data_IF_008054996682
#
_entry.id   IF_008054996682
#
_cell.length_a   1.000
_cell.length_b   1.000
_cell.length_c   1.000
_cell.angle_alpha   90.00
_cell.angle_beta   90.00
_cell.angle_gamma   90.00
#
_symmetry.space_group_name_H-M   'P 1'
#
loop_
_entity.id
_entity.type
_entity.pdbx_description
1 polymer ?
#
# COMPACT_ATOMS: atom_id res chain seq x y z
N UNK A 1 57.74 -10.06 -54.03
CA UNK A 1 56.50 -9.53 -53.49
C UNK A 1 56.11 -10.78 -52.04
N UNK A 2 55.97 -9.54 -51.16
CA UNK A 2 55.93 -9.40 -49.35
C UNK A 2 54.50 -9.44 -49.31
N UNK A 3 53.69 -10.27 -48.89
CA UNK A 3 52.09 -10.16 -48.22
C UNK A 3 52.83 -10.17 -46.75
N UNK A 4 51.45 -9.11 -46.73
CA UNK A 4 51.82 -8.72 -44.96
C UNK A 4 50.56 -9.27 -44.63
N UNK A 5 50.25 -10.32 -43.48
CA UNK A 5 48.72 -10.38 -43.13
C UNK A 5 48.23 -9.67 -41.75
N UNK A 6 47.05 -9.55 -42.09
CA UNK A 6 45.98 -9.54 -41.13
C UNK A 6 45.99 -9.04 -40.04
N UNK A 7 45.72 -7.47 -39.78
CA UNK A 7 45.75 -6.50 -38.75
C UNK A 7 43.93 -6.34 -38.38
N UNK A 8 43.12 -6.75 -39.32
CA UNK A 8 41.94 -6.29 -38.87
C UNK A 8 40.90 -6.96 -38.59
N UNK A 9 41.16 -8.57 -38.26
CA UNK A 9 40.60 -9.59 -38.19
C UNK A 9 40.78 -9.98 -36.46
N UNK A 10 42.23 -8.98 -35.90
CA UNK A 10 42.58 -9.88 -34.65
C UNK A 10 41.61 -8.78 -33.66
N UNK A 11 41.28 -7.47 -34.13
CA UNK A 11 40.86 -6.31 -33.20
C UNK A 11 39.30 -6.38 -33.13
N UNK A 12 38.66 -7.15 -33.92
CA UNK A 12 37.35 -7.38 -33.76
C UNK A 12 37.17 -8.57 -32.79
N UNK A 13 37.55 -9.89 -33.20
CA UNK A 13 38.27 -11.04 -32.46
C UNK A 13 38.24 -10.65 -30.93
N UNK A 14 39.19 -9.55 -30.36
CA UNK A 14 39.71 -9.13 -29.29
C UNK A 14 38.66 -8.18 -28.72
N UNK A 15 37.44 -7.50 -29.36
CA UNK A 15 36.91 -6.18 -28.82
C UNK A 15 35.33 -7.45 -28.42
N UNK A 16 35.41 -8.83 -29.52
CA UNK A 16 34.22 -9.36 -28.89
C UNK A 16 34.33 -10.54 -27.76
N UNK A 17 35.55 -10.75 -27.75
CA UNK A 17 36.08 -11.65 -26.34
C UNK A 17 36.17 -10.09 -24.89
N UNK A 18 35.87 -8.96 -25.26
CA UNK A 18 35.84 -7.84 -24.20
C UNK A 18 34.48 -8.11 -23.66
N UNK A 19 33.92 -8.22 -24.80
CA UNK A 19 32.04 -8.07 -24.51
C UNK A 19 31.76 -9.24 -23.59
N UNK A 20 31.91 -10.19 -24.12
CA UNK A 20 31.85 -11.41 -23.79
C UNK A 20 32.32 -11.77 -22.02
N UNK A 21 33.37 -11.26 -21.78
CA UNK A 21 34.17 -10.89 -20.04
C UNK A 21 33.52 -10.37 -19.63
N UNK A 22 33.39 -8.97 -19.92
CA UNK A 22 32.04 -8.24 -19.46
C UNK A 22 30.76 -8.92 -19.24
N UNK A 23 29.98 -9.28 -20.23
CA UNK A 23 28.79 -9.83 -19.45
C UNK A 23 28.95 -10.72 -18.37
N UNK A 24 29.69 -11.95 -18.62
CA UNK A 24 30.19 -12.50 -18.01
C UNK A 24 30.65 -12.27 -16.19
N UNK A 25 31.32 -11.14 -16.11
CA UNK A 25 31.47 -10.30 -15.09
C UNK A 25 30.51 -10.24 -14.27
N UNK A 26 29.51 -9.16 -15.17
CA UNK A 26 28.53 -8.64 -14.68
C UNK A 26 27.20 -9.54 -14.06
N UNK A 27 27.09 -10.76 -15.16
CA UNK A 27 26.32 -11.99 -14.34
C UNK A 27 27.19 -12.68 -12.91
N UNK A 28 28.26 -13.04 -12.96
CA UNK A 28 28.70 -12.90 -11.96
C UNK A 28 28.79 -12.23 -10.29
N UNK A 29 28.59 -10.89 -10.85
CA UNK A 29 28.45 -9.74 -9.48
C UNK A 29 26.42 -10.11 -8.90
N UNK A 30 25.80 -9.76 -10.15
CA UNK A 30 24.44 -10.12 -10.28
C UNK A 30 24.35 -12.07 -9.07
N UNK A 31 24.83 -12.47 -9.41
CA UNK A 31 24.70 -13.94 -8.95
C UNK A 31 25.48 -13.74 -6.73
N UNK A 32 25.86 -12.90 -6.97
CA UNK A 32 26.39 -12.43 -5.41
C UNK A 32 25.55 -11.38 -5.19
N UNK A 33 24.83 -10.66 -5.44
CA UNK A 33 24.09 -9.75 -4.67
C UNK A 33 23.07 -10.61 -4.58
N UNK A 34 21.91 -11.67 -5.42
CA UNK A 34 21.23 -12.36 -5.00
C UNK A 34 21.94 -13.57 -4.14
N UNK A 35 22.87 -13.76 -4.20
CA UNK A 35 23.22 -14.74 -2.93
C UNK A 35 23.39 -13.85 -1.76
N UNK A 36 23.87 -13.04 -1.71
CA UNK A 36 23.49 -11.61 -0.38
C UNK A 36 22.26 -11.05 0.29
N UNK A 37 22.22 -11.40 -0.83
CA UNK A 37 19.78 -10.98 -0.66
C UNK A 37 19.05 -12.08 -0.09
N UNK A 38 19.23 -13.55 -0.69
CA UNK A 38 19.04 -15.17 0.07
C UNK A 38 19.63 -14.59 1.37
N UNK A 39 20.72 -14.65 2.19
CA UNK A 39 20.82 -14.94 3.39
C UNK A 39 20.73 -13.68 4.00
N UNK A 40 20.44 -12.42 3.61
CA UNK A 40 19.43 -11.16 4.52
C UNK A 40 18.52 -11.78 4.62
N UNK A 41 17.56 -11.97 3.71
CA UNK A 41 16.16 -12.75 4.11
C UNK A 41 15.66 -13.96 4.82
N UNK A 42 17.01 -14.84 5.34
CA UNK A 42 16.92 -16.17 6.24
C UNK A 42 17.36 -15.19 7.33
N UNK A 43 18.01 -14.32 7.55
CA UNK A 43 18.56 -13.91 8.84
C UNK A 43 16.96 -12.98 9.60
N UNK A 44 16.52 -12.30 8.49
CA UNK A 44 15.51 -11.79 8.99
C UNK A 44 14.33 -12.88 9.22
N UNK A 45 13.78 -13.66 8.67
CA UNK A 45 12.98 -14.89 8.74
C UNK A 45 13.57 -15.68 10.23
N UNK A 46 14.71 -16.02 10.43
CA UNK A 46 15.17 -16.46 11.78
C UNK A 46 15.03 -15.87 12.65
N UNK A 47 15.15 -13.99 12.37
CA UNK A 47 14.71 -13.27 13.45
C UNK A 47 13.24 -13.24 14.12
N UNK A 48 12.74 -13.20 13.05
CA UNK A 48 10.92 -13.11 13.27
C UNK A 48 10.45 -14.38 13.86
N UNK A 49 11.15 -15.27 13.83
CA UNK A 49 10.69 -16.89 14.44
C UNK A 49 10.97 -16.67 15.60
N UNK A 50 12.11 -15.99 16.34
CA UNK A 50 12.38 -16.28 17.40
C UNK A 50 12.08 -15.11 18.13
N UNK A 51 11.23 -13.80 17.32
CA UNK A 51 10.23 -13.16 18.28
C UNK A 51 9.16 -13.62 18.22
N UNK A 52 8.23 -14.51 17.46
CA UNK A 52 7.47 -15.38 17.71
C UNK A 52 7.49 -16.55 18.74
N UNK A 53 8.68 -17.21 19.14
CA UNK A 53 8.81 -17.75 20.16
C UNK A 53 8.77 -17.09 21.39
N UNK A 54 9.23 -15.55 21.66
CA UNK A 54 9.27 -14.90 22.59
C UNK A 54 7.82 -14.68 23.32
N UNK A 55 7.02 -14.53 22.12
CA UNK A 55 5.54 -13.91 22.23
C UNK A 55 5.04 -14.99 22.73
N UNK A 56 5.04 -16.25 22.07
CA UNK A 56 4.05 -17.07 22.54
C UNK A 56 4.94 -17.30 23.66
N UNK A 57 5.57 -17.35 24.46
CA UNK A 57 6.37 -17.77 25.93
C UNK A 57 6.08 -16.66 26.33
N UNK A 58 5.99 -15.23 26.83
CA UNK A 58 5.12 -14.33 27.32
C UNK A 58 4.04 -14.57 27.31
N UNK A 59 3.20 -14.81 26.44
CA UNK A 59 1.47 -15.09 26.82
C UNK A 59 1.28 -16.25 27.30
N UNK A 60 2.28 -17.28 27.12
CA UNK A 60 1.46 -18.46 28.25
C UNK A 60 2.06 -18.19 29.32
N UNK A 61 3.53 -17.50 29.83
CA UNK A 61 3.86 -16.91 31.10
C UNK A 61 2.75 -15.81 32.16
N UNK A 62 2.36 -14.95 30.82
CA UNK A 62 0.78 -13.90 31.19
C UNK A 62 -0.25 -14.62 31.73
N UNK A 63 -0.56 -16.04 31.03
CA UNK A 63 -1.85 -16.92 31.09
C UNK A 63 -1.45 -17.63 32.79
N UNK A 64 -0.22 -18.20 32.78
CA UNK A 64 0.27 -18.58 34.35
C UNK A 64 0.33 -17.71 35.56
N UNK A 65 0.70 -16.78 34.89
CA UNK A 65 0.74 -15.47 36.02
C UNK A 65 -0.33 -14.80 36.39
N UNK A 66 -1.45 -14.79 35.51
CA UNK A 66 -2.88 -14.42 36.10
C UNK A 66 -3.51 -15.99 36.83
N UNK A 67 -3.60 -17.05 36.23
CA UNK A 67 -4.28 -18.29 37.38
C UNK A 67 -3.11 -18.12 38.42
N UNK A 68 -1.57 -17.77 38.78
CA UNK A 68 -1.01 -17.55 40.21
C UNK A 68 -1.28 -16.69 41.11
N UNK A 69 -1.55 -15.19 39.96
CA UNK A 69 -2.42 -14.38 41.18
C UNK A 69 -3.57 -14.63 41.55
N UNK A 70 -4.52 -15.06 41.01
CA UNK A 70 -6.09 -15.83 41.31
C UNK A 70 -5.64 -16.93 42.35
N UNK A 71 -4.74 -17.95 42.52
CA UNK A 71 -4.28 -18.64 43.29
C UNK A 71 -3.18 -17.88 44.41
N UNK A 72 -2.51 -16.94 44.73
CA UNK A 72 -1.87 -16.36 45.51
C UNK A 72 -2.98 -14.93 46.29
N UNK A 73 -3.98 -14.98 45.15
CA UNK A 73 -5.40 -13.98 46.51
C UNK A 73 -6.07 -15.16 47.14
N UNK A 74 -6.21 -16.29 46.26
CA UNK A 74 -6.61 -17.48 47.81
C UNK A 74 -5.50 -18.22 48.44
N UNK A 75 -4.82 -17.99 48.55
CA UNK A 75 -3.95 -18.45 50.12
C UNK A 75 -3.04 -17.19 50.78
N UNK A 76 -3.39 -15.90 50.69
CA UNK A 76 -3.10 -15.13 51.30
C UNK A 76 -4.59 -14.47 52.30
N UNK A 77 -5.48 -14.62 51.43
CA UNK A 77 -6.77 -14.08 51.35
C UNK A 77 -7.95 -15.37 52.67
N UNK A 78 -7.39 -15.94 53.14
CA UNK A 78 -8.41 -17.00 53.98
C UNK A 78 -10.21 -16.41 54.34
N UNK A 79 -11.13 -16.73 53.24
CA UNK A 79 -10.89 -16.32 51.46
C UNK A 79 -12.34 -16.02 51.70
N UNK A 80 -12.93 -15.12 51.21
CA UNK A 80 -14.22 -14.26 51.49
C UNK A 80 -14.70 -15.03 49.98
N UNK A 81 -15.74 -15.86 50.13
CA UNK A 81 -16.81 -15.60 49.07
C UNK A 81 -16.75 -15.15 47.83
N UNK A 82 -16.32 -15.58 46.54
CA UNK A 82 -16.88 -15.57 45.30
C UNK A 82 -16.51 -16.51 44.51
N UNK A 83 -17.66 -17.56 44.27
CA UNK A 83 -17.59 -18.56 43.23
C UNK A 83 -18.77 -18.25 42.26
N UNK A 84 -19.12 -16.28 42.13
CA UNK A 84 -20.01 -15.55 41.47
C UNK A 84 -19.59 -14.55 40.27
N UNK A 85 -18.72 -15.07 39.91
CA UNK A 85 -18.59 -13.58 38.96
C UNK A 85 -17.97 -14.10 37.40
N UNK A 86 -17.92 -15.41 36.86
CA UNK A 86 -17.66 -15.61 35.68
C UNK A 86 -18.49 -15.50 34.69
N UNK A 87 -19.84 -16.16 35.39
CA UNK A 87 -21.03 -15.60 34.14
C UNK A 87 -21.21 -14.31 33.99
N UNK A 88 -21.48 -13.39 34.92
CA UNK A 88 -22.24 -12.10 34.93
C UNK A 88 -21.13 -11.14 33.48
N UNK A 89 -19.47 -11.67 33.38
CA UNK A 89 -18.76 -10.95 33.20
C UNK A 89 -18.25 -11.90 31.22
N UNK A 90 -18.38 -12.94 31.50
CA UNK A 90 -18.65 -13.93 29.99
C UNK A 90 -20.21 -13.02 29.14
N UNK A 91 -21.18 -12.70 29.98
CA UNK A 91 -22.40 -11.96 29.35
C UNK A 91 -21.92 -10.63 28.82
N UNK A 92 -21.45 -9.88 29.73
CA UNK A 92 -21.19 -8.19 29.91
C UNK A 92 -20.38 -8.67 28.74
N UNK A 93 -19.46 -9.36 28.43
CA UNK A 93 -17.80 -9.15 27.37
C UNK A 93 -18.96 -9.80 26.22
N UNK A 94 -19.99 -10.87 25.89
CA UNK A 94 -20.60 -11.29 24.58
C UNK A 94 -21.52 -9.93 24.42
N UNK A 95 -22.16 -9.18 25.05
CA UNK A 95 -23.03 -7.67 25.31
C UNK A 95 -21.89 -6.68 24.26
N UNK A 96 -20.91 -6.63 25.11
CA UNK A 96 -19.74 -5.59 24.32
C UNK A 96 -20.15 -5.81 22.91
N UNK A 97 -19.17 -7.16 22.92
CA UNK A 97 -19.24 -7.61 21.44
C UNK A 97 -20.04 -7.53 20.29
N UNK A 98 -21.19 -7.75 20.77
CA UNK A 98 -22.43 -7.95 20.00
C UNK A 98 -22.04 -6.44 19.76
N UNK A 99 -22.55 -5.31 20.31
CA UNK A 99 -22.41 -4.09 20.51
C UNK A 99 -21.86 -3.32 19.34
N UNK A 100 -20.49 -3.88 19.77
CA UNK A 100 -19.21 -3.50 19.05
C UNK A 100 -19.50 -3.75 17.14
N UNK A 101 -20.12 -5.07 17.16
CA UNK A 101 -20.38 -5.99 15.85
C UNK A 101 -21.35 -4.93 15.37
N UNK A 102 -22.65 -4.88 15.83
CA UNK A 102 -23.37 -3.34 15.35
C UNK A 102 -23.33 -2.64 14.98
N UNK A 103 -22.23 -1.78 15.47
CA UNK A 103 -21.70 -0.22 15.57
C UNK A 103 -20.91 -0.65 14.21
N UNK A 104 -20.12 -1.55 13.95
CA UNK A 104 -19.43 -1.57 12.61
C UNK A 104 -20.22 -1.86 11.69
N UNK A 105 -21.61 -2.77 11.67
CA UNK A 105 -22.79 -3.22 10.50
C UNK A 105 -23.02 -1.80 10.49
N UNK A 106 -23.66 -0.93 11.43
CA UNK A 106 -24.34 0.42 11.19
C UNK A 106 -23.31 1.75 10.83
N UNK A 107 -22.04 1.86 10.58
CA UNK A 107 -20.94 2.39 10.17
C UNK A 107 -20.86 1.43 8.79
N UNK A 108 -20.63 0.72 8.42
CA UNK A 108 -20.53 0.11 7.15
C UNK A 108 -22.08 0.36 6.13
N UNK A 109 -22.90 0.33 6.81
CA UNK A 109 -24.43 0.77 6.05
C UNK A 109 -24.18 1.84 5.60
N UNK A 110 -24.07 2.61 6.92
CA UNK A 110 -23.88 4.50 6.68
C UNK A 110 -22.90 4.83 5.50
N UNK A 111 -21.54 4.00 5.28
CA UNK A 111 -20.31 4.55 4.33
C UNK A 111 -21.21 3.63 3.05
N UNK A 112 -21.66 3.05 2.91
CA UNK A 112 -22.46 2.31 1.54
C UNK A 112 -24.04 2.92 0.99
N UNK A 113 -24.17 3.80 1.83
CA UNK A 113 -25.17 4.56 1.96
C UNK A 113 -24.57 6.28 1.20
N UNK A 114 -23.87 6.49 1.71
CA UNK A 114 -22.74 7.87 1.33
C UNK A 114 -22.26 7.48 0.30
N UNK A 115 -22.07 6.00 -0.42
CA UNK A 115 -21.96 5.69 -1.38
C UNK A 115 -21.99 5.87 -2.30
N UNK A 116 -23.78 5.27 -2.23
CA UNK A 116 -25.35 5.51 -3.30
C UNK A 116 -25.19 6.82 -3.30
N UNK A 117 -25.41 7.76 -2.66
CA UNK A 117 -25.39 9.27 -2.86
C UNK A 117 -24.60 9.92 -3.32
N UNK A 118 -23.25 9.13 -3.78
CA UNK A 118 -22.51 10.38 -4.72
C UNK A 118 -23.44 10.19 -6.07
N UNK A 119 -23.85 10.96 -7.19
CA UNK A 119 -24.32 11.05 -8.05
C UNK A 119 -23.60 10.06 -8.68
N UNK A 120 -23.94 8.96 -9.15
CA UNK A 120 -23.61 8.44 -9.79
C UNK A 120 -23.97 8.76 -11.65
N UNK A 121 -22.39 9.62 -11.72
CA UNK A 121 -22.69 10.80 -12.52
C UNK A 121 -22.94 9.78 -14.10
N UNK A 122 -23.64 10.16 -14.64
CA UNK A 122 -24.72 9.00 -15.80
C UNK A 122 -23.49 9.25 -16.86
N UNK A 123 -22.49 8.61 -17.67
CA UNK A 123 -21.53 9.00 -18.48
C UNK A 123 -22.44 9.91 -19.72
N UNK A 124 -23.67 9.85 -20.21
CA UNK A 124 -24.19 10.71 -21.31
C UNK A 124 -24.78 12.71 -20.75
N UNK A 125 -24.88 12.48 -19.40
CA UNK A 125 -24.99 13.65 -18.29
C UNK A 125 -23.04 14.25 -18.24
N UNK A 126 -22.38 13.61 -18.14
CA UNK A 126 -20.94 13.90 -18.25
C UNK A 126 -20.99 14.70 -19.93
N UNK A 127 -20.79 13.64 -20.45
CA UNK A 127 -20.71 13.83 -22.01
C UNK A 127 -21.39 14.94 -22.47
N UNK A 128 -23.00 15.80 -22.11
CA UNK A 128 -23.65 17.15 -22.36
C UNK A 128 -22.95 17.81 -21.68
N UNK A 129 -21.89 17.90 -20.40
CA UNK A 129 -21.37 18.77 -20.21
C UNK A 129 -20.28 19.27 -20.77
N UNK A 130 -19.77 18.35 -20.92
CA UNK A 130 -18.24 17.89 -21.41
C UNK A 130 -18.31 19.01 -22.83
N UNK A 131 -19.58 18.96 -23.70
CA UNK A 131 -20.10 18.90 -24.94
C UNK A 131 -20.32 20.90 -25.38
N UNK A 132 -20.92 20.89 -23.91
CA UNK A 132 -21.04 22.60 -23.49
C UNK A 132 -20.03 23.34 -23.02
N UNK A 133 -19.29 22.75 -22.50
CA UNK A 133 -18.19 23.40 -21.51
C UNK A 133 -16.62 23.88 -22.90
N UNK A 134 -16.84 22.70 -24.04
CA UNK A 134 -16.18 23.22 -25.03
C UNK A 134 -16.74 24.21 -25.90
N UNK A 135 -18.08 23.65 -25.99
CA UNK A 135 -18.91 25.28 -27.03
C UNK A 135 -18.78 25.97 -27.00
N UNK A 136 -19.01 26.46 -25.16
CA UNK A 136 -18.52 27.72 -24.46
C UNK A 136 -17.43 28.44 -24.82
N UNK A 137 -16.12 27.18 -24.37
CA UNK A 137 -14.58 27.92 -24.41
C UNK A 137 -14.74 28.16 -25.77
N UNK A 138 -15.06 27.69 -26.89
CA UNK A 138 -14.48 27.84 -28.66
C UNK A 138 -15.49 29.21 -28.68
N UNK A 139 -16.66 29.32 -28.40
CA UNK A 139 -17.54 30.66 -28.57
C UNK A 139 -17.44 31.70 -27.70
N UNK A 140 -17.51 31.79 -26.23
CA UNK A 140 -17.42 32.84 -26.03
C UNK A 140 -16.03 33.52 -24.82
N UNK A 141 -15.07 34.34 -25.61
CA UNK A 141 -14.11 34.41 -25.10
C UNK A 141 -13.88 34.65 -23.50
N UNK A 142 -15.21 35.69 -23.09
CA UNK A 142 -15.07 36.70 -21.59
C UNK A 142 -14.82 35.33 -20.55
N UNK A 143 -15.50 33.77 -20.64
CA UNK A 143 -15.72 33.24 -19.83
C UNK A 143 -14.58 31.88 -20.10
N UNK A 144 -14.14 32.06 -20.63
CA UNK A 144 -13.22 30.93 -21.10
C UNK A 144 -12.06 30.73 -20.28
N UNK A 145 -11.73 31.33 -19.32
CA UNK A 145 -10.94 30.66 -17.84
C UNK A 145 -11.58 30.22 -17.31
N UNK A 146 -13.45 30.58 -16.88
CA UNK A 146 -14.12 29.53 -16.17
C UNK A 146 -14.67 28.02 -16.90
N UNK A 147 -15.12 28.12 -18.12
CA UNK A 147 -14.94 27.06 -18.71
C UNK A 147 -13.62 26.19 -18.64
N UNK A 148 -12.46 26.62 -19.18
CA UNK A 148 -11.26 25.58 -18.83
C UNK A 148 -11.59 25.15 -18.07
N UNK A 149 -11.71 25.89 -16.69
CA UNK A 149 -11.72 24.78 -15.15
C UNK A 149 -13.05 24.21 -14.91
N UNK A 150 -14.13 23.91 -15.46
CA UNK A 150 -14.72 23.56 -15.71
C UNK A 150 -14.53 22.04 -16.56
N UNK A 151 -13.86 22.03 -17.93
CA UNK A 151 -13.38 20.70 -18.58
C UNK A 151 -12.19 20.62 -17.67
N UNK A 152 -11.52 21.13 -16.89
CA UNK A 152 -10.14 20.72 -16.15
C UNK A 152 -11.08 19.97 -14.49
N UNK A 153 -11.75 19.85 -14.59
CA UNK A 153 -12.61 19.56 -13.41
C UNK A 153 -13.56 18.10 -13.37
N UNK A 154 -14.41 18.44 -15.09
CA UNK A 154 -14.72 17.19 -15.33
C UNK A 154 -13.79 15.87 -16.09
N UNK A 155 -12.19 16.83 -16.22
CA UNK A 155 -11.96 15.08 -16.59
C UNK A 155 -10.50 14.84 -15.92
N UNK A 156 -10.90 15.47 -14.67
CA UNK A 156 -10.06 15.29 -13.80
C UNK A 156 -8.72 15.48 -13.92
N UNK A 157 -7.99 16.73 -14.36
CA UNK A 157 -6.30 17.24 -14.88
C UNK A 157 -5.84 17.52 -13.13
N UNK A 158 -4.92 16.82 -13.10
CA UNK A 158 -3.71 16.87 -11.68
C UNK A 158 -3.53 18.62 -12.34
N UNK A 159 -3.11 19.37 -10.86
CA UNK A 159 -2.32 20.56 -10.68
C UNK A 159 -1.36 20.77 -11.31
N UNK A 160 -0.22 20.10 -12.16
CA UNK A 160 0.98 19.84 -12.91
C UNK A 160 0.55 20.01 -14.33
N UNK A 161 -0.85 19.72 -14.25
CA UNK A 161 -1.47 19.57 -15.52
C UNK A 161 -2.32 21.04 -15.90
N UNK A 162 -2.91 21.40 -14.94
CA UNK A 162 -3.82 22.57 -14.55
C UNK A 162 -2.46 23.73 -15.14
N UNK A 163 -1.96 23.64 -14.21
CA UNK A 163 -0.70 24.97 -14.45
C UNK A 163 -0.07 24.92 -15.96
N UNK A 164 0.41 23.84 -16.40
CA UNK A 164 0.69 23.79 -18.01
C UNK A 164 -0.05 24.41 -18.70
N UNK A 165 -1.50 23.88 -19.19
CA UNK A 165 -2.31 24.67 -19.24
C UNK A 165 -2.79 25.91 -19.69
N UNK A 166 -2.75 26.44 -17.96
CA UNK A 166 -2.36 28.03 -17.62
C UNK A 166 -1.91 28.80 -18.04
N UNK A 167 -0.08 28.14 -18.47
CA UNK A 167 0.49 28.56 -19.25
C UNK A 167 0.58 29.19 -20.71
N UNK A 168 0.27 27.72 -21.20
CA UNK A 168 -0.17 27.73 -22.29
C UNK A 168 -1.83 28.57 -23.21
N UNK A 169 -2.21 28.85 -21.72
CA UNK A 169 -3.69 29.70 -22.38
C UNK A 169 -2.71 31.15 -21.72
N UNK A 170 -1.77 31.33 -21.03
CA UNK A 170 -1.32 32.77 -21.06
C UNK A 170 -0.60 33.13 -22.23
N UNK A 171 -0.40 32.66 -23.15
CA UNK A 171 0.50 32.61 -24.42
C UNK A 171 0.01 32.70 -25.66
N UNK A 172 -1.18 32.72 -25.32
CA UNK A 172 -2.23 32.85 -26.58
C UNK A 172 -2.81 34.08 -27.03
#
# INVERSE_FOLDING_TARGET
QSLVPSSENSSHYSCEKNKQCAYKVENAELKLQIVAHIEQIKQLEQKESNEKDIYVKLYQKGIQAAKLQDTEELENGQNQETEVSLIPDLLQRLRIKQEELDNIKAMYRRLLETRKQQPKHDPEMTLQFLKSAFYYFLTHRENAQENLAAIGSILGFTDNEKINIERAFLWR
#
